data_IF_619451432430
#
_entry.id   IF_619451432430
#
_cell.length_a   1.000
_cell.length_b   1.000
_cell.length_c   1.000
_cell.angle_alpha   90.00
_cell.angle_beta   90.00
_cell.angle_gamma   90.00
#
_symmetry.space_group_name_H-M   'P 1'
#
loop_
_entity.id
_entity.type
_entity.pdbx_description
1 polymer ?
#
# COMPACT_ATOMS: atom_id res chain seq x y z
N UNK A 1 -5.25 3.45 -4.82
CA UNK A 1 -5.69 4.12 -4.12
C UNK A 1 -4.95 4.49 -3.37
N UNK A 2 -4.64 6.00 -3.03
CA UNK A 2 -3.87 6.75 -2.09
C UNK A 2 -5.12 7.30 -1.48
N UNK A 3 -5.39 6.84 -0.10
CA UNK A 3 -5.89 7.72 0.98
C UNK A 3 -4.72 8.67 1.81
N UNK A 4 -4.15 10.14 1.50
CA UNK A 4 -3.75 10.78 2.10
C UNK A 4 -4.33 11.75 3.26
N UNK A 5 -3.79 12.39 4.25
CA UNK A 5 -3.65 13.55 4.92
C UNK A 5 -2.60 14.23 5.32
N UNK A 6 -1.62 13.91 4.43
CA UNK A 6 -0.63 14.85 4.49
C UNK A 6 -0.74 16.79 4.14
N UNK A 7 0.68 17.23 4.94
CA UNK A 7 0.72 18.50 4.29
C UNK A 7 0.14 19.39 2.97
N UNK A 8 -0.59 20.96 2.88
CA UNK A 8 -0.93 20.22 1.40
C UNK A 8 0.38 21.12 0.69
N UNK A 9 0.22 20.58 -0.67
CA UNK A 9 1.90 20.42 -1.43
C UNK A 9 2.40 19.44 -1.17
N UNK A 10 2.12 18.52 0.07
CA UNK A 10 3.47 17.83 -0.09
C UNK A 10 3.30 16.35 -1.12
N UNK A 11 1.78 16.00 -1.47
CA UNK A 11 1.17 15.26 -2.36
C UNK A 11 2.22 15.78 -3.65
N UNK A 12 1.75 16.98 -4.32
CA UNK A 12 2.09 16.94 -5.48
C UNK A 12 3.18 17.02 -5.49
N UNK A 13 4.05 17.70 -4.94
CA UNK A 13 5.49 17.66 -4.69
C UNK A 13 6.21 16.08 -4.53
N UNK A 14 5.48 15.37 -4.32
CA UNK A 14 5.91 14.10 -4.17
C UNK A 14 5.85 13.03 -5.08
N UNK A 15 4.45 13.31 -6.03
CA UNK A 15 4.05 12.91 -7.19
C UNK A 15 5.16 13.37 -8.06
N UNK A 16 4.93 14.94 -8.35
CA UNK A 16 5.16 15.49 -9.46
C UNK A 16 7.23 14.85 -9.71
N UNK A 17 7.52 15.04 -8.40
CA UNK A 17 9.28 14.45 -8.82
C UNK A 17 9.73 13.08 -8.77
N UNK A 18 8.36 12.26 -8.28
CA UNK A 18 8.52 10.79 -8.53
C UNK A 18 9.06 10.64 -7.07
N UNK A 19 9.04 11.26 -6.11
CA UNK A 19 10.57 10.94 -4.45
C UNK A 19 10.24 9.51 -4.80
N UNK A 20 9.18 8.87 -4.66
CA UNK A 20 8.95 7.48 -4.14
C UNK A 20 9.68 6.56 -4.43
N UNK A 21 10.72 6.76 -5.75
CA UNK A 21 11.18 5.69 -6.11
C UNK A 21 12.87 6.08 -5.23
N UNK A 22 13.20 7.19 -4.27
CA UNK A 22 14.27 7.32 -3.72
C UNK A 22 14.06 7.16 -2.52
N UNK A 23 12.64 7.14 -1.91
CA UNK A 23 12.49 7.34 -1.07
C UNK A 23 12.89 5.91 0.58
N UNK A 24 13.66 6.43 0.85
CA UNK A 24 13.69 5.30 2.05
C UNK A 24 13.00 4.35 2.88
N UNK A 25 11.99 4.97 3.40
CA UNK A 25 10.90 4.85 3.97
C UNK A 25 10.12 3.51 3.47
N UNK A 26 9.95 3.93 1.85
CA UNK A 26 9.31 3.24 1.08
C UNK A 26 10.21 2.15 0.55
N UNK A 27 11.17 2.01 0.54
CA UNK A 27 12.12 1.31 0.50
C UNK A 27 12.15 0.16 0.86
N UNK A 28 12.04 0.46 2.70
CA UNK A 28 12.31 -0.70 4.01
C UNK A 28 10.88 -0.85 3.86
N UNK A 29 9.34 -0.41 3.60
CA UNK A 29 8.75 -0.92 3.37
C UNK A 29 8.53 -2.31 2.99
N UNK A 30 8.92 -2.76 1.65
CA UNK A 30 8.62 -3.28 1.05
C UNK A 30 9.61 -4.78 1.87
N UNK A 31 10.46 -4.66 2.42
CA UNK A 31 11.45 -5.13 3.35
C UNK A 31 11.23 -5.85 4.71
N UNK A 32 10.45 -4.85 5.34
CA UNK A 32 9.49 -4.94 6.80
C UNK A 32 8.49 -5.32 6.63
N UNK A 33 8.15 -6.84 7.65
CA UNK A 33 6.90 -6.88 7.97
C UNK A 33 6.05 -6.60 9.10
N UNK A 34 7.10 -5.94 9.78
CA UNK A 34 6.97 -5.21 11.32
C UNK A 34 6.87 -3.71 11.19
N UNK A 35 5.94 -2.98 11.83
CA UNK A 35 5.57 -1.49 12.05
C UNK A 35 7.27 -1.23 12.18
N UNK A 36 7.80 -0.04 11.76
CA UNK A 36 9.11 0.53 12.23
C UNK A 36 8.73 2.14 12.32
N UNK A 37 9.83 3.13 12.90
CA UNK A 37 9.81 4.55 12.80
C UNK A 37 10.52 4.75 11.06
N UNK A 38 10.77 5.96 11.12
CA UNK A 38 11.23 6.67 10.00
C UNK A 38 12.83 6.76 9.80
N UNK A 39 13.44 7.05 11.02
CA UNK A 39 14.59 6.30 11.33
C UNK A 39 15.27 5.16 11.50
N UNK A 40 14.20 4.31 11.64
CA UNK A 40 14.68 2.66 11.40
C UNK A 40 14.99 2.86 9.96
N UNK A 41 14.81 3.23 8.86
CA UNK A 41 14.38 2.64 7.31
C UNK A 41 15.82 3.33 7.25
N UNK A 42 17.31 2.01 6.68
CA UNK A 42 18.72 2.37 6.68
C UNK A 42 18.84 3.36 5.32
N UNK A 43 19.13 4.01 5.07
CA UNK A 43 19.80 4.83 3.86
C UNK A 43 21.32 5.56 4.45
N UNK A 44 22.41 5.72 3.12
CA UNK A 44 23.56 6.50 3.31
C UNK A 44 23.32 7.78 2.41
N UNK A 45 23.31 8.18 2.96
CA UNK A 45 23.69 9.91 2.23
C UNK A 45 24.33 10.45 1.33
N UNK A 46 25.60 9.49 1.52
CA UNK A 46 26.95 9.63 0.94
C UNK A 46 26.51 8.62 -0.50
N UNK A 47 26.37 7.72 -0.30
CA UNK A 47 26.42 6.68 -1.43
C UNK A 47 24.96 6.70 -2.36
N UNK A 48 23.92 7.40 -1.47
CA UNK A 48 22.62 7.90 -2.08
C UNK A 48 21.80 9.13 -1.52
N UNK A 49 22.47 10.30 -2.14
CA UNK A 49 22.14 11.80 -2.11
C UNK A 49 20.54 12.13 -2.14
N UNK A 50 19.59 11.00 -3.18
CA UNK A 50 18.28 11.40 -3.28
C UNK A 50 17.45 10.69 -2.20
N UNK A 51 18.08 9.62 -1.69
CA UNK A 51 16.97 9.52 -0.03
C UNK A 51 17.54 10.61 0.81
N UNK A 52 18.47 11.29 0.52
CA UNK A 52 18.74 12.22 1.43
C UNK A 52 17.26 13.28 1.55
N UNK A 53 18.13 13.61 -0.17
CA UNK A 53 16.66 14.90 -0.37
C UNK A 53 15.60 14.73 -0.45
N UNK A 54 14.80 13.44 0.03
CA UNK A 54 13.30 13.00 0.27
C UNK A 54 13.00 13.78 1.34
N UNK A 55 13.74 13.06 2.66
CA UNK A 55 13.45 13.03 4.00
C UNK A 55 14.13 14.80 4.85
N UNK A 56 15.19 15.40 3.80
CA UNK A 56 14.93 16.52 4.12
C UNK A 56 13.86 17.58 3.34
N UNK A 57 13.33 17.30 2.39
CA UNK A 57 11.85 17.83 1.95
C UNK A 57 10.86 17.63 2.70
N UNK A 58 11.10 16.04 3.68
CA UNK A 58 9.37 15.47 4.18
C UNK A 58 10.04 17.03 5.58
N UNK A 59 11.21 17.20 5.82
CA UNK A 59 11.00 18.55 7.31
C UNK A 59 10.56 19.40 6.42
N UNK A 60 10.36 20.04 5.61
CA UNK A 60 10.14 21.40 5.19
C UNK A 60 8.44 21.47 5.45
N UNK A 61 8.02 20.01 4.88
CA UNK A 61 6.81 19.73 5.37
C UNK A 61 6.17 19.78 7.10
N UNK A 62 7.48 19.84 8.03
CA UNK A 62 7.37 19.52 9.23
C UNK A 62 6.90 17.97 9.71
N UNK A 63 7.26 16.89 8.65
CA UNK A 63 7.04 15.37 8.78
C UNK A 63 8.72 15.05 8.98
N UNK A 64 8.95 15.62 10.62
CA UNK A 64 10.66 14.84 11.10
C UNK A 64 10.35 13.94 11.09
N UNK A 65 9.47 13.42 12.17
CA UNK A 65 9.94 11.90 12.23
C UNK A 65 8.00 11.15 11.83
N UNK A 66 8.03 9.79 11.58
CA UNK A 66 6.76 9.36 11.33
C UNK A 66 7.20 7.92 11.94
N UNK A 67 5.79 7.65 11.68
CA UNK A 67 5.93 5.72 11.86
C UNK A 67 5.42 4.85 11.08
N UNK A 68 5.79 4.13 10.54
CA UNK A 68 4.94 2.72 9.62
C UNK A 68 4.44 1.77 9.94
N UNK A 69 3.02 1.00 9.05
CA UNK A 69 2.87 0.19 9.61
C UNK A 69 2.51 -0.86 7.96
N UNK A 70 3.67 -1.60 7.10
CA UNK A 70 3.90 -2.12 6.35
C UNK A 70 2.56 -3.16 6.44
N UNK A 71 1.51 -3.50 5.44
CA UNK A 71 0.41 -4.37 5.53
C UNK A 71 1.04 -5.02 4.15
N UNK A 72 0.94 -6.58 4.79
CA UNK A 72 1.16 -7.67 4.04
C UNK A 72 0.60 -8.76 4.01
N UNK A 73 0.10 -9.39 3.06
CA UNK A 73 -0.90 -10.37 2.26
C UNK A 73 -0.39 -11.94 2.36
N UNK A 74 -0.70 -12.85 1.51
CA UNK A 74 0.38 -13.86 1.34
C UNK A 74 0.55 -14.02 0.22
N UNK A 75 0.16 -12.29 -0.81
CA UNK A 75 0.52 -11.99 -2.36
C UNK A 75 1.24 -11.48 -1.87
N UNK A 76 1.82 -10.42 -0.81
CA UNK A 76 3.29 -10.26 -0.27
C UNK A 76 2.91 -8.90 -0.09
N UNK A 77 3.47 -7.63 -0.25
CA UNK A 77 3.32 -6.45 -0.05
C UNK A 77 1.91 -5.71 -0.65
N UNK A 78 1.27 -5.26 0.21
CA UNK A 78 -0.13 -4.62 -0.80
C UNK A 78 -0.46 -3.00 0.16
N UNK A 79 -0.20 -2.85 1.15
CA UNK A 79 0.02 -1.32 1.25
C UNK A 79 0.91 -1.09 2.47
N UNK A 80 0.92 0.41 2.76
CA UNK A 80 1.45 0.90 4.37
C UNK A 80 0.90 2.20 4.65
N UNK A 81 0.70 1.87 5.89
CA UNK A 81 -0.17 3.24 6.32
C UNK A 81 0.97 3.83 7.27
N UNK A 82 1.35 4.78 6.80
CA UNK A 82 2.25 6.35 7.68
C UNK A 82 1.83 7.13 8.03
N UNK A 83 2.24 7.25 9.52
CA UNK A 83 1.84 8.54 10.32
C UNK A 83 2.85 9.29 10.14
N UNK A 84 2.95 11.06 10.14
CA UNK A 84 4.53 11.78 10.28
C UNK A 84 3.95 13.17 10.80
N UNK A 85 4.67 13.72 11.70
CA UNK A 85 4.49 14.80 12.29
C UNK A 85 6.29 15.67 12.36
N UNK A 86 5.83 16.83 12.93
CA UNK A 86 7.18 17.85 13.84
C UNK A 86 7.55 16.78 15.31
N UNK A 87 6.68 16.56 15.99
CA UNK A 87 6.25 16.23 17.54
C UNK A 87 5.65 14.68 17.40
N UNK A 88 5.78 13.33 17.36
CA UNK A 88 4.97 12.28 16.94
C UNK A 88 5.38 11.84 18.11
N UNK A 89 4.46 11.33 19.23
CA UNK A 89 4.57 10.39 20.76
C UNK A 89 4.25 9.23 20.18
N UNK A 90 5.72 8.21 20.49
CA UNK A 90 5.95 7.26 19.65
C UNK A 90 6.29 5.96 20.74
N UNK A 91 6.23 6.65 21.98
CA UNK A 91 5.98 5.40 23.03
C UNK A 91 5.52 4.14 22.47
N UNK A 92 5.68 3.20 23.22
CA UNK A 92 5.54 2.08 22.93
C UNK A 92 4.14 1.69 23.14
N UNK A 93 3.31 1.87 23.64
CA UNK A 93 1.62 2.34 24.13
C UNK A 93 1.29 2.84 22.49
N UNK A 94 1.60 4.21 22.05
CA UNK A 94 1.64 4.48 21.58
C UNK A 94 1.55 4.17 19.84
N UNK A 95 2.84 3.16 19.51
CA UNK A 95 3.20 2.68 18.33
C UNK A 95 1.97 1.04 18.27
N UNK A 96 1.86 0.53 19.63
CA UNK A 96 0.75 -0.68 19.39
C UNK A 96 -0.40 -0.35 19.60
N UNK A 97 -1.07 0.89 19.86
CA UNK A 97 -2.13 1.35 19.34
C UNK A 97 -2.42 2.04 17.87
N UNK A 98 -1.22 2.47 17.58
CA UNK A 98 -1.34 2.83 16.14
C UNK A 98 -1.13 2.26 15.09
N UNK A 99 -0.71 0.65 15.32
CA UNK A 99 -0.35 -0.37 14.59
C UNK A 99 -1.67 -1.31 14.20
N UNK A 100 -2.42 -1.49 15.83
CA UNK A 100 -3.82 -1.66 15.69
C UNK A 100 -5.09 -0.86 15.08
N UNK A 101 -4.55 0.84 14.95
CA UNK A 101 -5.77 1.36 14.34
C UNK A 101 -5.17 1.43 12.49
N UNK A 102 -4.01 0.93 12.31
CA UNK A 102 -3.68 1.03 10.94
C UNK A 102 -4.28 0.08 10.13
N UNK A 103 -4.39 -1.02 10.74
CA UNK A 103 -4.90 -1.98 9.90
C UNK A 103 -6.42 -2.24 10.21
N UNK A 104 -6.71 -2.21 11.02
CA UNK A 104 -8.50 -1.47 10.94
C UNK A 104 -8.96 -0.52 9.84
N UNK A 105 -7.68 0.84 10.09
CA UNK A 105 -8.03 1.66 8.61
C UNK A 105 -8.11 0.91 7.29
N UNK A 106 -6.92 0.12 7.27
CA UNK A 106 -6.64 -0.57 6.01
C UNK A 106 -8.02 -1.61 5.17
N UNK A 107 -8.04 -2.18 6.44
CA UNK A 107 -9.63 -3.35 6.34
C UNK A 107 -10.76 -2.29 6.02
N UNK A 108 -10.79 -1.22 6.74
CA UNK A 108 -11.95 -0.24 6.20
C UNK A 108 -12.03 0.24 4.89
N UNK A 109 -10.91 1.16 4.04
CA UNK A 109 -10.47 1.12 3.21
C UNK A 109 -10.97 0.28 1.78
N UNK A 110 -10.19 -0.97 2.19
CA UNK A 110 -10.44 -2.07 1.42
C UNK A 110 -11.67 -2.51 1.31
N UNK A 111 -12.68 -2.46 2.35
CA UNK A 111 -14.68 -2.86 2.14
C UNK A 111 -14.87 -1.64 1.11
N UNK A 112 -14.35 -0.75 1.78
CA UNK A 112 -15.15 0.53 0.76
C UNK A 112 -14.86 1.14 -0.51
N UNK A 113 -13.33 0.52 -1.04
CA UNK A 113 -12.97 0.25 -2.39
C UNK A 113 -12.79 -1.41 -3.12
N UNK A 114 -13.57 -2.20 -2.40
CA UNK A 114 -14.18 -3.53 -2.97
C UNK A 114 -15.46 -2.89 -4.12
N UNK A 115 -14.73 -3.75 -5.45
CA UNK A 115 -15.76 -3.07 -6.44
C UNK A 115 -16.97 -3.51 -6.24
N UNK A 116 -18.43 -3.27 -5.60
CA UNK A 116 -20.08 -3.71 -5.25
C UNK A 116 -20.04 -5.15 -6.02
N UNK A 117 -20.28 -5.97 -5.33
CA UNK A 117 -20.55 -7.35 -6.08
C UNK A 117 -21.38 -7.41 -7.13
N UNK A 118 -20.48 -7.27 -8.56
CA UNK A 118 -22.12 -7.43 -9.58
C UNK A 118 -22.99 -8.16 -9.16
N UNK A 119 -24.33 -7.71 -9.40
CA UNK A 119 -25.60 -8.84 -9.11
C UNK A 119 -24.63 -10.60 -9.33
N UNK A 120 -25.37 -11.11 -8.47
CA UNK A 120 -24.97 -12.81 -8.48
C UNK A 120 -24.69 -12.83 -10.01
N UNK A 121 -23.56 -13.10 -10.38
CA UNK A 121 -23.19 -13.71 -11.94
C UNK A 121 -24.19 -14.97 -11.74
N UNK A 122 -25.37 -15.05 -12.31
CA UNK A 122 -26.10 -16.55 -12.65
C UNK A 122 -25.54 -17.21 -13.20
N UNK A 123 -25.59 -17.84 -11.86
CA UNK A 123 -24.40 -19.36 -12.13
C UNK A 123 -24.67 -19.86 -13.22
N UNK A 124 -23.83 -20.46 -13.96
CA UNK A 124 -23.71 -21.29 -15.15
C UNK A 124 -24.45 -22.42 -15.00
N UNK A 125 -25.54 -22.62 -15.38
CA UNK A 125 -26.32 -23.88 -15.61
C UNK A 125 -24.64 -25.05 -15.68
N UNK A 126 -25.37 -26.60 -15.71
CA UNK A 126 -24.28 -27.77 -15.65
C UNK A 126 -24.10 -27.78 -17.31
N UNK A 127 -24.75 -27.49 -17.72
CA UNK A 127 -24.73 -27.47 -20.02
C UNK A 127 -23.68 -26.35 -20.11
N UNK A 128 -23.99 -25.24 -19.64
CA UNK A 128 -22.77 -24.31 -19.86
C UNK A 128 -21.44 -23.80 -19.55
N UNK A 129 -21.26 -24.93 -18.42
CA UNK A 129 -20.11 -24.92 -17.66
C UNK A 129 -19.17 -25.87 -18.36
N UNK A 130 -20.15 -26.82 -18.72
CA UNK A 130 -19.40 -28.01 -19.48
C UNK A 130 -19.16 -27.56 -21.13
N UNK A 131 -19.97 -26.54 -21.80
CA UNK A 131 -19.28 -25.94 -23.31
C UNK A 131 -18.52 -24.39 -22.91
N UNK A 132 -18.31 -24.62 -22.17
CA UNK A 132 -17.09 -23.58 -21.48
C UNK A 132 -15.97 -24.32 -21.13
N UNK A 133 -15.67 -25.33 -20.77
CA UNK A 133 -14.45 -26.22 -20.60
C UNK A 133 -14.16 -27.00 -22.15
N UNK A 134 -15.39 -27.13 -22.67
CA UNK A 134 -14.54 -27.68 -24.18
C UNK A 134 -14.17 -26.83 -24.91
N UNK A 135 -15.00 -25.24 -24.75
CA UNK A 135 -14.17 -23.95 -25.82
C UNK A 135 -12.96 -23.72 -25.19
N UNK A 136 -12.58 -23.77 -23.95
CA UNK A 136 -11.12 -23.62 -23.49
C UNK A 136 -10.13 -24.67 -23.68
N UNK A 137 -10.87 -25.71 -23.93
CA UNK A 137 -9.27 -26.75 -24.42
C UNK A 137 -9.53 -27.02 -26.18
N UNK A 138 -10.14 -25.75 -26.64
CA UNK A 138 -10.15 -25.55 -28.40
C UNK A 138 -11.29 -26.29 -29.05
N UNK A 139 -12.23 -27.01 -28.46
CA UNK A 139 -13.16 -27.46 -29.15
C UNK A 139 -14.26 -26.42 -30.35
N UNK A 140 -14.24 -26.53 -31.35
CA UNK A 140 -15.31 -25.89 -32.25
C UNK A 140 -17.00 -26.02 -31.49
N UNK A 141 -17.40 -25.28 -32.03
CA UNK A 141 -19.09 -25.34 -31.60
C UNK A 141 -19.74 -26.50 -32.61
N UNK A 142 -19.59 -26.49 -33.47
CA UNK A 142 -19.66 -28.39 -33.97
C UNK A 142 -19.26 -29.30 -33.02
N UNK A 143 -18.27 -29.32 -32.75
CA UNK A 143 -17.94 -30.32 -31.64
C UNK A 143 -18.48 -30.77 -30.17
N UNK A 144 -19.04 -29.32 -30.47
CA UNK A 144 -19.97 -28.88 -28.40
C UNK A 144 -21.64 -29.09 -28.88
N UNK A 145 -21.88 -29.45 -29.97
CA UNK A 145 -23.14 -29.82 -30.33
C UNK A 145 -23.51 -31.23 -30.11
#
# INVERSE_FOLDING_TARGET
MMLNGWPRGWSDLYTRQNLVQNDPVVAHCFRSTAPFEWTDAPYDAVTNPRAKEVMDRATDFRMKRGFCVPIHTSDGFQAVVTMAGERVELSGHAKRALHLMALYAYGKAVDLCAPKPFPPARLLTRREREVLQWAATGKSSWEIS
#
